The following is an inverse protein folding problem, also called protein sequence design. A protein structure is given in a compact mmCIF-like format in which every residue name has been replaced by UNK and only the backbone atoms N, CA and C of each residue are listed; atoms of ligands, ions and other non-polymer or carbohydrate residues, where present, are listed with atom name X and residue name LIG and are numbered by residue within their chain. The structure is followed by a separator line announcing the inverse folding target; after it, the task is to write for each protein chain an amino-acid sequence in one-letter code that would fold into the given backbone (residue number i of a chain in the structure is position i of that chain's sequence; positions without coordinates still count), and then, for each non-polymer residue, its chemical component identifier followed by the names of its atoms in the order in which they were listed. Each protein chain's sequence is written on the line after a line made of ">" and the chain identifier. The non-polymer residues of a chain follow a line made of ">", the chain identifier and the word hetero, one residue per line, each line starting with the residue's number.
data_IF_771023090166
#
_entry.id   IF_771023090166
#
_cell.length_a   1.000
_cell.length_b   1.000
_cell.length_c   1.000
_cell.angle_alpha   90.00
_cell.angle_beta   90.00
_cell.angle_gamma   90.00
#
_symmetry.space_group_name_H-M   'P 1'
#
loop_
_entity.id
_entity.type
_entity.pdbx_description
1 polymer ?
#
# COMPACT_ATOMS: atom_id res chain seq x y z
N UNK A 1 10.35 1.26 -10.25
CA UNK A 1 10.07 0.05 -9.73
C UNK A 1 8.40 1.14 -9.30
N UNK A 2 7.55 0.18 -9.31
CA UNK A 2 6.14 1.09 -9.03
C UNK A 2 5.80 -0.13 -7.60
N UNK A 3 5.22 0.24 -6.07
CA UNK A 3 5.27 0.00 -5.18
C UNK A 3 3.76 0.27 -4.88
N UNK A 4 2.82 -0.79 -4.48
CA UNK A 4 1.31 -0.54 -4.55
C UNK A 4 1.38 -1.13 -2.71
N UNK A 5 1.03 0.11 -2.52
CA UNK A 5 0.33 -0.11 -1.13
C UNK A 5 -0.74 -0.13 -0.25
N UNK A 6 -1.14 -1.08 0.62
CA UNK A 6 -2.22 -0.78 1.33
C UNK A 6 -2.29 0.09 2.58
N UNK A 7 -2.63 0.72 3.14
CA UNK A 7 -2.94 1.34 4.31
C UNK A 7 -3.42 0.72 5.46
N UNK A 8 -4.91 0.29 5.92
CA UNK A 8 -5.01 -0.18 6.64
C UNK A 8 -4.09 -1.56 6.96
N UNK A 9 -4.12 -1.59 8.39
CA UNK A 9 -3.40 -3.18 8.79
C UNK A 9 -1.64 -2.89 8.17
N UNK A 10 -1.49 -1.84 7.73
CA UNK A 10 0.31 -1.76 6.72
C UNK A 10 0.67 -0.53 7.40
N UNK A 11 0.13 0.87 7.36
CA UNK A 11 0.56 2.08 8.15
C UNK A 11 -0.28 2.40 9.65
N UNK A 12 -1.52 2.28 9.00
CA UNK A 12 -2.47 2.04 10.31
C UNK A 12 -2.52 0.82 11.17
N UNK A 13 -1.27 0.13 11.64
CA UNK A 13 -1.62 -1.43 12.43
C UNK A 13 -2.83 -1.45 13.29
N UNK A 14 -3.28 -2.61 12.66
CA UNK A 14 -4.78 -3.11 13.46
C UNK A 14 -4.55 -3.97 14.72
N UNK A 15 -4.87 -2.29 15.80
CA UNK A 15 -4.75 -2.82 17.43
C UNK A 15 -5.88 -2.96 17.68
N UNK A 16 -6.72 -4.28 17.79
CA UNK A 16 -8.29 -4.24 18.18
C UNK A 16 -8.66 -4.00 19.82
N UNK A 17 -7.77 -4.09 20.19
CA UNK A 17 -7.78 -4.45 21.85
C UNK A 17 -7.47 -2.80 22.29
N UNK A 18 -7.39 -1.85 21.26
CA UNK A 18 -6.61 -0.58 22.03
C UNK A 18 -8.06 0.22 21.77
N UNK A 19 -8.58 1.07 21.83
CA UNK A 19 -10.08 1.67 21.66
C UNK A 19 -9.13 3.14 21.45
N UNK A 20 -9.86 3.79 20.08
CA UNK A 20 -8.79 5.20 19.99
C UNK A 20 -9.98 6.13 20.72
N UNK A 21 -9.07 7.09 20.89
CA UNK A 21 -9.73 8.37 21.79
C UNK A 21 -10.26 9.16 20.34
N UNK A 22 -10.25 9.05 19.40
CA UNK A 22 -11.21 9.99 18.22
C UNK A 22 -10.90 9.50 16.79
N UNK A 23 -11.70 9.60 16.23
CA UNK A 23 -11.94 9.33 14.75
C UNK A 23 -10.96 10.23 13.76
N UNK A 24 -9.86 11.10 14.46
CA UNK A 24 -8.86 11.37 13.69
C UNK A 24 -7.62 10.66 13.94
N UNK A 25 -7.63 9.82 15.15
CA UNK A 25 -6.39 9.14 15.47
C UNK A 25 -6.73 7.86 14.89
N UNK A 26 -7.81 6.98 13.91
CA UNK A 26 -8.41 6.58 13.34
C UNK A 26 -7.54 6.62 12.18
N UNK A 27 -7.38 8.02 11.89
CA UNK A 27 -7.22 7.97 10.43
C UNK A 27 -6.18 8.29 10.61
N UNK A 28 -5.04 8.42 11.63
CA UNK A 28 -3.56 9.11 11.25
C UNK A 28 -2.63 7.97 11.16
N UNK A 29 -1.62 7.81 10.27
CA UNK A 29 -0.76 7.07 10.02
C UNK A 29 0.35 6.62 11.67
N UNK A 30 0.49 5.04 11.70
CA UNK A 30 1.19 5.42 12.90
C UNK A 30 2.94 6.07 12.32
N UNK A 31 3.09 6.60 13.26
CA UNK A 31 4.45 7.30 12.63
C UNK A 31 6.19 6.34 12.83
N UNK A 32 6.12 5.21 13.47
CA UNK A 32 7.27 3.92 13.13
C UNK A 32 6.47 3.53 12.29
N UNK A 33 5.33 3.24 11.53
CA UNK A 33 5.22 2.29 10.58
C UNK A 33 5.86 3.35 8.88
N UNK A 34 4.99 4.45 8.86
CA UNK A 34 5.35 5.42 8.63
C UNK A 34 6.69 5.54 7.95
N UNK A 35 8.25 6.01 9.20
CA UNK A 35 9.10 6.04 9.21
C UNK A 35 10.04 5.10 8.66
N UNK A 36 9.67 3.98 9.09
CA UNK A 36 10.28 2.62 8.42
C UNK A 36 10.04 2.58 6.70
N UNK A 37 8.46 3.01 6.23
CA UNK A 37 8.48 3.09 4.99
C UNK A 37 9.42 4.05 4.22
N UNK A 38 8.96 5.29 4.69
CA UNK A 38 9.90 6.50 3.79
C UNK A 38 11.05 6.41 4.12
N UNK A 39 11.92 5.42 5.01
CA UNK A 39 13.11 5.74 4.88
C UNK A 39 13.98 4.78 4.11
N UNK A 40 12.81 3.49 3.24
CA UNK A 40 13.02 2.68 2.55
C UNK A 40 12.70 3.59 1.44
N UNK A 41 11.84 4.47 1.28
CA UNK A 41 11.76 5.43 -0.02
C UNK A 41 12.78 6.51 -0.95
N UNK A 42 13.52 7.03 0.65
CA UNK A 42 14.78 7.68 0.61
C UNK A 42 16.15 6.66 -0.18
N UNK A 43 16.13 5.32 0.01
CA UNK A 43 17.42 4.75 -0.26
C UNK A 43 17.17 4.66 -1.81
N UNK A 44 15.90 4.51 -2.33
CA UNK A 44 15.44 4.13 -3.68
C UNK A 44 14.71 5.30 -4.15
N UNK A 45 15.18 6.63 -4.72
CA UNK A 45 14.90 7.56 -5.21
C UNK A 45 13.75 7.42 -6.69
N UNK A 46 14.02 6.38 -7.46
CA UNK A 46 13.32 6.21 -8.65
C UNK A 46 12.17 5.25 -8.34
N UNK A 47 11.65 4.91 -6.86
CA UNK A 47 10.36 4.27 -6.90
C UNK A 47 9.46 4.89 -6.24
N UNK A 48 8.12 4.84 -7.18
CA UNK A 48 7.38 5.41 -7.08
C UNK A 48 5.74 4.59 -6.17
N UNK A 49 4.94 4.99 -5.76
CA UNK A 49 4.12 5.02 -5.12
C UNK A 49 2.74 4.60 -5.46
N UNK A 50 1.46 3.76 -5.72
CA UNK A 50 0.74 3.33 -5.65
C UNK A 50 -0.55 2.72 -4.43
N UNK A 51 -1.49 3.84 -4.25
CA UNK A 51 -2.21 3.72 -2.89
C UNK A 51 -3.35 2.60 -3.70
N UNK A 52 -3.51 1.25 -2.66
CA UNK A 52 -3.93 0.28 -3.05
C UNK A 52 -4.67 0.11 -1.76
N UNK A 53 -5.85 0.76 -1.74
CA UNK A 53 -6.29 0.54 -0.68
C UNK A 53 -7.98 0.93 -0.20
N UNK A 54 -9.06 0.67 0.61
CA UNK A 54 -10.41 1.29 0.33
C UNK A 54 -10.32 2.15 0.71
N UNK A 55 -9.36 3.55 1.01
CA UNK A 55 -9.71 4.28 1.34
C UNK A 55 -9.42 5.34 -0.03
N UNK A 56 -9.32 4.49 -0.95
CA UNK A 56 -10.24 5.93 -2.61
C UNK A 56 -11.71 5.57 -2.14
N UNK A 57 -12.04 4.93 -1.46
CA UNK A 57 -13.59 5.01 -1.68
C UNK A 57 -14.02 5.97 -0.90
N UNK A 58 -13.16 6.16 0.04
CA UNK A 58 -14.07 7.48 1.48
C UNK A 58 -13.24 8.75 0.96
N UNK A 59 -12.16 9.03 0.51
CA UNK A 59 -11.08 9.86 0.10
C UNK A 59 -10.53 10.17 -1.14
N UNK A 60 -10.56 11.89 -1.71
CA UNK A 60 -10.01 12.04 -2.90
C UNK A 60 -8.98 11.56 -2.44
N UNK A 61 -8.37 11.70 -3.60
CA UNK A 61 -6.62 11.35 -3.73
C UNK A 61 -5.98 12.27 -3.42
N UNK A 62 -6.62 13.62 -3.42
CA UNK A 62 -5.42 14.93 -2.95
C UNK A 62 -5.24 15.06 -1.72
N UNK A 63 -5.91 14.21 -0.67
CA UNK A 63 -6.21 14.15 0.75
C UNK A 63 -4.90 12.95 1.14
N UNK A 64 -4.37 12.41 0.35
CA UNK A 64 -3.30 11.55 0.31
C UNK A 64 -1.82 11.67 0.73
N UNK A 65 -1.52 12.50 -0.57
CA UNK A 65 0.18 12.87 -0.14
C UNK A 65 0.49 13.83 0.79
N UNK A 66 -0.69 14.96 1.92
CA UNK A 66 0.15 15.30 2.63
C UNK A 66 -0.13 14.67 3.77
N UNK A 67 -0.55 13.35 4.18
CA UNK A 67 0.11 12.69 4.92
C UNK A 67 0.94 11.85 4.90
N UNK A 68 1.92 11.93 3.89
CA UNK A 68 3.34 11.74 3.96
C UNK A 68 4.23 12.80 4.11
N UNK A 69 5.58 12.38 4.61
CA UNK A 69 6.85 13.71 4.75
C UNK A 69 6.25 14.75 3.44
N UNK A 70 6.86 15.82 3.42
CA UNK A 70 7.11 16.71 2.14
C UNK A 70 7.98 16.19 1.02
N UNK A 71 8.98 15.67 1.46
CA UNK A 71 9.80 14.93 0.41
C UNK A 71 9.44 13.27 -0.30
N UNK A 72 8.38 13.03 0.49
CA UNK A 72 8.14 12.14 0.15
C UNK A 72 6.52 12.22 -0.64
N UNK A 73 6.14 13.10 -0.37
CA UNK A 73 4.42 13.00 -0.93
C UNK A 73 4.00 13.10 -2.41
N UNK A 74 5.50 13.78 -3.08
CA UNK A 74 5.44 13.91 -4.86
C UNK A 74 5.58 12.46 -5.14
N UNK A 75 5.76 11.82 -4.46
CA UNK A 75 6.17 10.30 -5.30
C UNK A 75 4.81 9.14 -4.91
N UNK A 76 4.00 9.82 -4.37
CA UNK A 76 2.70 9.53 -4.06
C UNK A 76 1.92 9.80 -5.58
N UNK A 77 1.61 8.70 -6.25
CA UNK A 77 1.61 8.82 -7.88
C UNK A 77 -0.23 8.20 -8.14
N UNK A 78 -0.63 8.11 -7.41
CA UNK A 78 -2.03 7.49 -7.61
C UNK A 78 -3.01 6.65 -7.31
N UNK A 79 -4.12 6.18 -7.15
CA UNK A 79 -4.95 5.33 -6.75
C UNK A 79 -4.77 4.07 -7.78
N UNK A 80 -5.00 2.62 -7.37
CA UNK A 80 -5.66 1.57 -8.16
C UNK A 80 -7.05 1.78 -8.70
N UNK A 81 -7.71 1.34 -9.81
CA UNK A 81 -9.05 1.73 -10.11
C UNK A 81 -9.26 0.80 -9.11
N UNK A 82 -10.76 0.87 -8.47
CA UNK A 82 -11.80 0.42 -7.90
C UNK A 82 -12.56 -0.73 -8.97
N UNK A 83 -12.25 -1.79 -8.75
CA UNK A 83 -12.98 -3.20 -9.69
C UNK A 83 -13.86 -3.88 -8.63
N UNK A 84 -15.25 -3.04 -9.02
CA UNK A 84 -16.74 -3.74 -8.51
C UNK A 84 -17.08 -4.86 -8.89
N UNK A 85 -16.68 -6.18 -8.21
CA UNK A 85 -16.76 -7.48 -8.80
C UNK A 85 -18.48 -7.51 -8.89
N UNK A 86 -19.15 -7.44 -9.88
CA UNK A 86 -20.45 -8.27 -10.25
C UNK A 86 -20.60 -10.01 -10.29
N UNK A 87 -19.29 -10.35 -9.83
CA UNK A 87 -19.68 -11.67 -9.43
C UNK A 87 -18.36 -12.28 -8.93
N UNK A 88 -18.40 -12.20 -7.44
CA UNK A 88 -17.06 -12.40 -6.51
C UNK A 88 -16.56 -13.12 -6.82
N UNK A 89 -16.97 -14.44 -7.47
CA UNK A 89 -16.14 -15.73 -8.26
C UNK A 89 -15.17 -15.37 -9.10
N UNK A 90 -15.28 -14.24 -9.94
CA UNK A 90 -14.04 -14.24 -10.79
C UNK A 90 -13.22 -13.46 -10.64
N UNK A 91 -13.32 -12.39 -9.38
CA UNK A 91 -12.35 -12.06 -8.65
C UNK A 91 -11.58 -12.53 -7.35
N UNK A 92 -10.90 -13.97 -7.72
CA UNK A 92 -10.21 -14.31 -6.50
C UNK A 92 -9.09 -13.28 -5.87
N UNK A 93 -8.36 -13.01 -6.68
CA UNK A 93 -7.39 -11.69 -6.19
C UNK A 93 -7.72 -10.60 -6.64
N UNK A 94 -8.59 -10.10 -5.98
CA UNK A 94 -9.30 -8.66 -6.61
C UNK A 94 -8.11 -7.66 -6.41
N UNK A 95 -7.28 -7.74 -5.23
CA UNK A 95 -5.99 -6.37 -4.87
C UNK A 95 -5.47 -6.46 -6.43
N UNK A 96 -4.80 -7.82 -6.52
CA UNK A 96 -3.92 -8.24 -7.84
C UNK A 96 -4.60 -7.63 -9.51
N UNK A 97 -6.05 -8.03 -9.29
CA UNK A 97 -6.60 -7.87 -10.85
C UNK A 97 -6.67 -5.93 -10.76
N UNK A 98 -6.31 -5.38 -9.75
CA UNK A 98 -6.61 -4.12 -9.36
C UNK A 98 -4.85 -3.62 -10.22
N UNK A 99 -4.31 -3.83 -9.58
CA UNK A 99 -2.80 -3.79 -9.99
C UNK A 99 -2.22 -4.03 -11.36
N UNK A 100 -2.90 -5.21 -12.07
CA UNK A 100 -2.94 -5.80 -13.29
C UNK A 100 -4.02 -4.69 -14.16
N UNK A 101 -4.35 -3.96 -13.62
CA UNK A 101 -5.67 -2.74 -14.32
C UNK A 101 -5.17 -1.58 -14.87
N UNK A 102 -4.44 -1.02 -13.07
CA UNK A 102 -3.50 0.03 -13.37
C UNK A 102 -2.53 -0.05 -13.98
N UNK A 103 -1.44 -0.78 -14.12
CA UNK A 103 -0.63 -1.24 -15.03
C UNK A 103 -1.08 -1.37 -16.20
N UNK A 104 -2.13 -1.82 -17.14
CA UNK A 104 -2.57 -1.98 -18.08
C UNK A 104 -2.90 -0.48 -18.38
N UNK A 105 -3.51 0.50 -17.52
CA UNK A 105 -4.62 1.68 -18.20
C UNK A 105 -3.20 3.09 -18.23
N UNK A 106 -2.04 2.56 -17.87
CA UNK A 106 -0.61 3.71 -17.73
C UNK A 106 0.17 2.50 -18.69
N UNK A 107 -0.08 1.83 -19.11
CA UNK A 107 0.61 1.34 -19.92
C UNK A 107 2.06 0.88 -19.12
N UNK A 108 2.12 0.44 -18.09
CA UNK A 108 2.94 -0.05 -17.59
C UNK A 108 3.26 -1.60 -17.23
N UNK A 109 2.56 -2.47 -18.32
CA UNK A 109 2.66 -3.77 -17.95
C UNK A 109 4.11 -4.54 -17.97
N UNK A 110 4.83 -3.92 -18.35
CA UNK A 110 6.57 -4.77 -18.49
C UNK A 110 7.05 -4.01 -17.09
N UNK A 111 6.42 -2.67 -16.25
CA UNK A 111 7.04 -2.64 -14.86
C UNK A 111 7.54 -2.82 -14.63
N UNK A 112 8.72 -3.24 -13.32
CA UNK A 112 8.16 -4.12 -12.54
C UNK A 112 7.73 -3.53 -10.95
N UNK A 113 7.05 -3.92 -10.19
CA UNK A 113 6.04 -3.80 -9.04
C UNK A 113 6.24 -4.71 -8.07
N UNK A 114 6.27 -4.37 -6.66
CA UNK A 114 5.72 -4.84 -5.79
C UNK A 114 4.49 -3.88 -5.10
N UNK A 115 3.89 -5.13 -4.57
CA UNK A 115 2.65 -4.84 -3.01
C UNK A 115 2.98 -5.09 -1.79
N UNK A 116 2.28 -3.93 -1.03
CA UNK A 116 2.48 -4.34 0.36
C UNK A 116 0.95 -4.20 1.25
N UNK A 117 0.62 -5.40 1.74
CA UNK A 117 -0.55 -5.62 1.94
C UNK A 117 -0.34 -6.53 3.23
N UNK A 118 -1.90 -6.64 4.35
CA UNK A 118 -1.81 -7.49 5.21
C UNK A 118 -2.47 -8.18 5.19
N UNK A 119 -3.00 -8.61 3.68
CA UNK A 119 -4.00 -9.93 3.19
C UNK A 119 -3.01 -10.49 2.13
N UNK A 120 -2.20 -11.65 2.11
CA UNK A 120 -1.42 -12.21 1.70
C UNK A 120 -2.37 -13.04 0.40
N UNK A 121 -3.77 -13.15 0.60
CA UNK A 121 -5.03 -13.70 -0.38
C UNK A 121 -5.07 -13.17 -1.17
N UNK A 122 -5.05 -11.66 -1.21
CA UNK A 122 -5.77 -10.97 -2.13
C UNK A 122 -4.55 -11.20 -3.60
N UNK A 123 -3.64 -11.56 -3.31
CA UNK A 123 -2.45 -11.93 -4.29
C UNK A 123 -2.43 -13.26 -4.91
N UNK A 124 -2.28 -13.74 -5.67
CA UNK A 124 -1.31 -15.82 -6.25
C UNK A 124 -0.39 -15.34 -5.16
N UNK A 125 0.32 -16.77 -5.13
CA UNK A 125 1.32 -17.22 -4.04
C UNK A 125 2.18 -16.60 -4.57
N UNK A 126 3.07 -16.84 -6.45
CA UNK A 126 4.16 -16.48 -6.46
C UNK A 126 4.15 -15.06 -6.75
N UNK A 127 3.43 -13.77 -6.40
CA UNK A 127 3.24 -12.76 -6.71
C UNK A 127 4.49 -11.95 -5.83
N UNK A 128 5.27 -10.90 -6.14
CA UNK A 128 5.65 -9.96 -5.63
C UNK A 128 5.06 -8.75 -4.55
N UNK A 129 5.22 -9.55 -3.32
CA UNK A 129 4.38 -9.57 -2.28
C UNK A 129 5.35 -9.30 -0.89
N UNK A 130 5.31 -8.29 0.12
CA UNK A 130 5.65 -7.30 1.01
C UNK A 130 4.50 -8.29 1.99
N UNK A 131 4.38 -9.18 2.47
CA UNK A 131 3.22 -9.40 3.70
C UNK A 131 3.46 -8.87 5.42
N UNK A 132 2.07 -7.90 5.38
CA UNK A 132 2.46 -7.06 6.77
C UNK A 132 1.84 -8.10 7.69
N UNK A 133 2.07 -8.48 8.98
CA UNK A 133 1.35 -8.75 10.02
C UNK A 133 0.31 -7.44 10.35
N UNK A 134 -0.58 -7.42 10.24
CA UNK A 134 -1.54 -6.54 10.55
C UNK A 134 -1.22 -5.74 11.94
N UNK A 135 -0.80 -6.43 13.32
CA UNK A 135 -0.65 -5.95 14.25
C UNK A 135 0.35 -5.24 14.21
N UNK A 136 1.28 -5.34 14.00
CA UNK A 136 2.72 -4.69 14.04
C UNK A 136 2.39 -3.56 13.04
N UNK A 137 1.93 -4.24 11.80
CA UNK A 137 2.11 -2.62 10.25
C UNK A 137 3.55 -3.10 10.05
N UNK A 138 3.60 -1.98 9.39
CA UNK A 138 5.06 -1.93 8.30
C UNK A 138 6.55 -1.88 9.20
N UNK A 139 7.36 -2.32 9.40
CA UNK A 139 8.26 -2.69 11.04
C UNK A 139 9.28 -2.78 9.68
N UNK A 140 10.67 -2.74 11.08
CA UNK A 140 11.54 -2.86 10.47
C UNK A 140 12.04 -3.78 9.27
N UNK A 141 11.60 -5.74 9.95
CA UNK A 141 11.45 -6.12 8.96
C UNK A 141 10.86 -6.22 7.14
N UNK A 142 9.78 -5.67 7.90
CA UNK A 142 9.05 -5.28 6.29
C UNK A 142 9.86 -4.37 5.40
N UNK A 143 10.70 -3.35 6.04
CA UNK A 143 11.63 -2.82 5.16
C UNK A 143 12.55 -3.19 4.31
N UNK A 144 13.17 -4.43 5.64
CA UNK A 144 14.27 -5.27 4.94
C UNK A 144 13.77 -5.63 3.61
N UNK A 145 12.54 -6.77 3.67
CA UNK A 145 11.93 -7.22 2.23
C UNK A 145 11.54 -6.56 1.68
N UNK A 146 11.15 -5.25 1.31
CA UNK A 146 10.65 -4.26 0.96
C UNK A 146 12.02 -3.57 -0.63
N UNK A 147 13.73 -3.69 0.33
CA UNK A 147 14.23 -3.34 -0.33
C UNK A 147 14.73 -4.57 -1.03
N UNK A 148 14.88 -5.23 -0.57
CA UNK A 148 15.11 -6.81 -1.58
C UNK A 148 14.42 -6.56 -2.44
N UNK A 149 13.59 -6.31 -2.35
CA UNK A 149 12.67 -6.25 -4.07
C UNK A 149 13.42 -4.79 -4.91
N UNK A 150 13.74 -3.95 -3.98
CA UNK A 150 14.17 -2.78 -4.81
C UNK A 150 15.57 -2.66 -5.25
N UNK A 151 16.22 -3.29 -4.86
CA UNK A 151 17.56 -3.77 -5.19
C UNK A 151 17.35 -3.80 -6.54
#
# INVERSE_FOLDING_TARGET
>A
MLIFLDIDGVLIPDRRHETPSSLAELMKFNSDCLNHFENVLRSYPNARVVISSSWREIFPFEVIPPLFSPDIASRIIGFTPSLNPKNIHQHKYLRHQEVLEYLRQNQAENSPWVAIDDIPEHYPPDSPLVAIDDYNGFDQNSAKVLSEYLT
#
